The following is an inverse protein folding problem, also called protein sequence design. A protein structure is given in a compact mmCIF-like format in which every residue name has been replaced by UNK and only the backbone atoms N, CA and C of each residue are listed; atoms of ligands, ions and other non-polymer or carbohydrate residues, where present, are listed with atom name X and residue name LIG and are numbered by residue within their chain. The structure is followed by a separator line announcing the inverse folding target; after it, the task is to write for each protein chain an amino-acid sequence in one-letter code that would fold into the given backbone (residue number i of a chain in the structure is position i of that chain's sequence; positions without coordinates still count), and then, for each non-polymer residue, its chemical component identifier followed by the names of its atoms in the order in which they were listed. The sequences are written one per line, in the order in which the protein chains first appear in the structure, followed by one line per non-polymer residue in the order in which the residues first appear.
data_IF_141946320182
#
_entry.id   IF_141946320182
#
_cell.length_a   1.000
_cell.length_b   1.000
_cell.length_c   1.000
_cell.angle_alpha   90.00
_cell.angle_beta   90.00
_cell.angle_gamma   90.00
#
_symmetry.space_group_name_H-M   'P 1'
#
loop_
_entity.id
_entity.type
_entity.pdbx_description
1 polymer ?
#
# COMPACT_ATOMS: atom_id res chain seq x y z
N UNK A 1 -1.65 -28.03 17.91
CA UNK A 1 -0.74 -26.55 18.24
C UNK A 1 -1.50 -25.45 17.73
N UNK A 2 -0.70 -24.47 17.74
CA UNK A 2 -1.53 -23.15 17.84
C UNK A 2 -0.51 -22.47 16.48
N UNK A 3 -0.84 -21.93 15.84
CA UNK A 3 -0.51 -21.23 14.01
C UNK A 3 -0.17 -20.57 14.62
N UNK A 4 0.74 -19.68 14.60
CA UNK A 4 1.01 -17.76 14.15
C UNK A 4 0.01 -17.42 13.38
N UNK A 5 -0.88 -16.28 13.77
CA UNK A 5 -2.15 -16.11 12.79
C UNK A 5 -1.54 -14.66 12.12
N UNK A 6 -0.56 -13.48 13.14
CA UNK A 6 -0.03 -12.59 13.07
C UNK A 6 0.89 -12.05 13.17
N UNK A 7 1.40 -11.66 12.48
CA UNK A 7 3.12 -11.29 12.36
C UNK A 7 3.50 -9.85 11.82
N UNK A 8 4.23 -9.19 13.34
CA UNK A 8 4.25 -8.02 13.24
C UNK A 8 6.33 -7.57 13.16
N UNK A 9 6.77 -7.25 12.13
CA UNK A 9 8.16 -6.80 11.86
C UNK A 9 8.45 -5.58 11.59
N UNK A 10 9.69 -4.75 12.77
CA UNK A 10 10.25 -4.27 12.76
C UNK A 10 11.49 -4.20 12.18
N UNK A 11 11.67 -3.78 10.75
CA UNK A 11 12.59 -3.53 10.19
C UNK A 11 14.01 -2.26 10.01
N UNK A 12 14.97 -2.73 10.33
CA UNK A 12 15.81 -1.20 10.42
C UNK A 12 16.88 -1.81 9.71
N UNK A 13 17.60 -1.11 8.83
CA UNK A 13 18.75 -1.56 8.31
C UNK A 13 18.75 -2.78 7.38
N UNK A 14 17.75 -3.20 6.35
CA UNK A 14 17.34 -4.24 5.69
C UNK A 14 18.55 -4.53 4.63
N UNK A 15 18.43 -3.62 3.95
CA UNK A 15 19.61 -3.20 3.15
C UNK A 15 20.82 -4.75 3.03
N UNK A 16 21.14 -4.65 4.37
CA UNK A 16 22.24 -5.84 4.26
C UNK A 16 21.77 -7.60 4.79
N UNK A 17 20.20 -7.72 4.95
CA UNK A 17 19.82 -9.03 4.55
C UNK A 17 18.45 -9.35 4.25
N UNK A 18 18.17 -8.95 2.51
CA UNK A 18 17.62 -8.90 1.97
C UNK A 18 16.44 -10.13 1.65
N UNK A 19 17.04 -11.25 2.49
CA UNK A 19 16.60 -12.55 2.30
C UNK A 19 15.87 -12.86 3.80
N UNK A 20 15.94 -11.64 4.55
CA UNK A 20 15.17 -12.09 6.02
C UNK A 20 13.95 -12.82 6.33
N UNK A 21 13.38 -12.57 5.06
CA UNK A 21 12.14 -13.59 5.00
C UNK A 21 11.81 -14.79 4.24
N UNK A 22 13.00 -15.34 3.59
CA UNK A 22 12.77 -16.50 3.24
C UNK A 22 12.65 -17.53 4.52
N UNK A 23 13.09 -17.80 5.72
CA UNK A 23 13.32 -18.68 6.60
C UNK A 23 11.70 -19.03 7.24
N UNK A 24 10.81 -18.22 6.94
CA UNK A 24 9.79 -17.82 7.49
C UNK A 24 8.79 -18.10 6.81
N UNK A 25 8.27 -19.82 7.48
CA UNK A 25 7.15 -20.25 6.76
C UNK A 25 5.82 -19.72 8.27
N UNK A 26 4.60 -19.27 7.77
CA UNK A 26 3.59 -18.76 8.30
C UNK A 26 2.13 -19.51 7.35
N UNK A 27 1.76 -20.76 7.37
CA UNK A 27 0.55 -21.36 6.59
C UNK A 27 -0.39 -20.60 7.28
N UNK A 28 -0.92 -20.18 8.09
CA UNK A 28 -2.16 -19.78 8.92
C UNK A 28 -2.11 -18.21 9.26
N UNK A 29 -1.12 -17.11 8.24
CA UNK A 29 -0.85 -15.66 8.49
C UNK A 29 -2.01 -15.12 7.81
N UNK A 30 -2.85 -14.74 8.69
CA UNK A 30 -4.29 -13.54 8.71
C UNK A 30 -3.92 -12.49 8.34
N UNK A 31 -2.79 -11.74 9.24
CA UNK A 31 -2.11 -10.47 9.49
C UNK A 31 -0.71 -10.53 9.12
N UNK A 32 -0.52 -9.71 8.66
CA UNK A 32 1.16 -8.86 8.35
C UNK A 32 1.40 -7.59 8.29
N UNK A 33 1.86 -7.42 9.30
CA UNK A 33 2.05 -5.98 9.83
C UNK A 33 3.99 -5.17 9.54
N UNK A 34 3.99 -4.81 8.70
CA UNK A 34 5.82 -4.23 8.51
C UNK A 34 6.17 -2.95 8.94
N UNK A 35 6.60 -2.42 9.93
CA UNK A 35 7.10 -1.24 10.12
C UNK A 35 8.58 -1.20 9.67
N UNK A 36 9.17 -0.34 8.47
CA UNK A 36 10.41 -0.17 8.04
C UNK A 36 11.27 1.41 7.95
N UNK A 37 12.28 1.30 8.27
CA UNK A 37 13.38 2.01 8.73
C UNK A 37 14.44 1.82 7.87
N UNK A 38 14.84 2.43 6.93
CA UNK A 38 16.09 2.60 6.29
C UNK A 38 17.22 3.91 6.02
N UNK A 39 18.10 3.66 5.96
CA UNK A 39 19.09 5.33 6.32
C UNK A 39 18.68 6.41 5.39
N UNK A 40 18.15 5.69 3.76
CA UNK A 40 17.70 6.92 2.98
C UNK A 40 16.69 6.96 2.62
N UNK A 41 16.33 8.53 3.17
CA UNK A 41 14.84 9.03 3.02
C UNK A 41 14.57 10.14 1.34
N UNK A 42 13.43 9.67 0.70
CA UNK A 42 12.39 8.61 1.33
C UNK A 42 12.79 7.38 1.02
N UNK A 43 11.98 6.69 2.26
CA UNK A 43 11.75 5.20 2.42
C UNK A 43 11.62 4.66 0.90
N UNK A 44 12.78 3.73 0.21
CA UNK A 44 12.74 3.14 -1.16
C UNK A 44 12.10 2.22 -1.12
N UNK A 45 10.45 2.24 -0.60
CA UNK A 45 9.83 0.92 -0.72
C UNK A 45 9.95 0.14 -1.90
N UNK A 46 9.58 0.79 -2.94
CA UNK A 46 9.58 0.32 -4.21
C UNK A 46 10.96 -1.26 -4.58
N UNK A 47 12.50 -0.90 -3.40
CA UNK A 47 13.48 -1.27 -3.50
C UNK A 47 13.30 -2.89 -2.30
N UNK A 48 11.94 -2.84 -1.54
CA UNK A 48 11.96 -3.97 -0.56
C UNK A 48 10.57 -4.69 -1.49
N UNK A 49 9.57 -4.13 -1.88
CA UNK A 49 8.61 -4.83 -2.80
C UNK A 49 8.73 -6.35 -3.38
N UNK A 50 10.20 -6.67 -3.59
CA UNK A 50 10.34 -7.49 -4.34
C UNK A 50 10.72 -8.96 -3.54
N UNK A 51 10.94 -8.47 -2.58
CA UNK A 51 11.59 -9.31 -1.34
C UNK A 51 10.15 -9.79 -0.89
N UNK A 52 8.92 -9.00 -0.60
CA UNK A 52 7.88 -9.63 0.16
C UNK A 52 6.91 -10.63 -1.22
N UNK A 53 7.28 -10.14 -2.59
CA UNK A 53 6.50 -10.43 -3.38
C UNK A 53 6.93 -12.00 -3.41
N UNK A 54 8.41 -11.86 -3.49
CA UNK A 54 9.16 -13.35 -3.34
C UNK A 54 8.60 -14.24 -2.65
N UNK A 55 8.76 -13.72 -1.17
CA UNK A 55 8.37 -14.31 -0.02
C UNK A 55 7.06 -15.07 -0.30
N UNK A 56 5.77 -14.13 -0.73
CA UNK A 56 4.47 -14.55 -0.94
C UNK A 56 4.08 -15.91 -1.81
N UNK A 57 5.35 -15.79 -3.18
CA UNK A 57 4.97 -16.06 -3.70
C UNK A 57 5.77 -17.96 -3.60
N UNK A 58 6.59 -17.83 -2.63
CA UNK A 58 7.01 -19.09 -1.89
C UNK A 58 6.12 -20.15 -1.38
N UNK A 59 5.40 -19.14 -0.82
CA UNK A 59 4.48 -19.57 0.34
C UNK A 59 3.26 -19.63 0.00
N UNK A 60 2.36 -20.35 -0.86
CA UNK A 60 1.51 -20.45 -1.49
C UNK A 60 0.13 -20.44 -0.13
N UNK A 61 0.46 -20.75 0.78
CA UNK A 61 -0.55 -21.18 2.19
C UNK A 61 -0.98 -19.60 2.63
N UNK A 62 0.08 -18.81 2.71
CA UNK A 62 0.18 -17.82 3.48
C UNK A 62 -0.52 -16.48 2.53
N UNK A 63 -0.06 -16.73 1.38
CA UNK A 63 -0.94 -16.16 0.10
C UNK A 63 -2.13 -15.86 0.32
N UNK A 64 -2.77 -17.12 0.32
CA UNK A 64 -4.16 -17.60 0.51
C UNK A 64 -4.86 -17.61 1.37
N UNK A 65 -4.55 -16.81 2.71
CA UNK A 65 -4.74 -16.97 4.21
C UNK A 65 -4.60 -15.36 4.65
N UNK A 66 -4.06 -14.50 4.12
CA UNK A 66 -3.24 -13.36 4.02
C UNK A 66 -4.97 -12.18 4.12
N UNK A 67 -5.74 -11.65 4.98
CA UNK A 67 -6.84 -10.80 5.11
C UNK A 67 -6.15 -9.67 5.11
N UNK A 68 -5.09 -8.81 6.17
CA UNK A 68 -4.24 -7.64 5.91
C UNK A 68 -2.90 -7.44 5.93
N UNK A 69 -2.60 -6.73 5.29
CA UNK A 69 -1.39 -6.02 5.23
C UNK A 69 -0.91 -4.62 5.55
N UNK A 70 -0.32 -4.75 6.15
CA UNK A 70 0.22 -3.02 6.53
C UNK A 70 1.80 -3.07 6.27
N UNK A 71 2.36 -1.84 5.68
CA UNK A 71 3.50 -1.53 5.17
C UNK A 71 3.45 0.04 5.72
N UNK A 72 4.39 0.04 6.81
CA UNK A 72 4.28 1.63 7.53
C UNK A 72 6.00 2.18 7.74
N UNK A 73 5.65 3.60 7.76
CA UNK A 73 7.23 3.95 8.42
C UNK A 73 7.63 4.31 8.89
N UNK A 74 8.92 3.43 9.86
CA UNK A 74 9.15 3.41 11.19
C UNK A 74 9.80 4.95 11.24
N UNK A 75 9.21 5.72 12.37
CA UNK A 75 9.57 6.85 12.65
C UNK A 75 11.04 7.08 13.52
N UNK A 76 12.01 6.71 13.15
CA UNK A 76 13.33 6.32 14.42
C UNK A 76 13.65 8.03 14.40
N UNK A 77 13.24 8.80 13.78
CA UNK A 77 13.34 10.56 14.72
C UNK A 77 12.75 11.42 14.39
N UNK A 78 12.25 12.33 14.90
CA UNK A 78 11.42 13.59 14.64
C UNK A 78 11.93 14.67 13.72
N UNK A 79 13.68 14.53 13.99
CA UNK A 79 14.23 15.37 13.09
C UNK A 79 14.78 15.28 11.34
N UNK A 80 14.14 14.09 11.20
CA UNK A 80 14.54 13.83 9.69
C UNK A 80 12.98 14.30 9.02
N UNK A 81 12.38 15.50 9.35
CA UNK A 81 11.08 16.15 8.55
C UNK A 81 11.91 16.64 7.28
N UNK A 82 13.40 16.84 7.67
CA UNK A 82 14.39 18.09 6.65
C UNK A 82 14.49 17.80 5.26
N UNK A 83 14.15 15.92 4.85
CA UNK A 83 14.43 15.23 3.39
C UNK A 83 13.09 14.87 2.97
N UNK A 84 11.77 14.88 3.26
CA UNK A 84 11.13 14.50 2.58
C UNK A 84 11.11 15.84 0.87
N UNK A 85 12.06 16.48 1.13
CA UNK A 85 13.23 17.33 -0.29
C UNK A 85 13.72 16.43 -1.37
N UNK A 86 14.03 15.03 -0.85
CA UNK A 86 14.24 14.77 -2.23
C UNK A 86 13.77 13.45 -2.60
N UNK A 87 12.55 13.83 -2.77
CA UNK A 87 11.14 13.30 -4.03
C UNK A 87 12.20 13.78 -5.69
N UNK A 88 13.33 12.41 -5.57
CA UNK A 88 13.99 12.49 -7.03
C UNK A 88 12.92 13.23 -8.20
N UNK A 89 13.23 14.65 -8.28
CA UNK A 89 13.15 14.49 -10.25
C UNK A 89 14.18 14.08 -10.85
N UNK A 90 14.81 13.17 -10.08
CA UNK A 90 15.56 12.36 -10.93
C UNK A 90 14.89 11.13 -11.26
N UNK A 91 13.95 11.04 -12.84
CA UNK A 91 13.58 10.25 -14.05
C UNK A 91 12.02 10.26 -14.17
N UNK A 92 12.04 10.74 -15.07
CA UNK A 92 10.74 11.00 -15.76
C UNK A 92 10.49 9.55 -16.47
N UNK A 93 11.13 8.09 -16.07
CA UNK A 93 10.29 6.85 -16.17
C UNK A 93 9.34 6.75 -15.27
N UNK A 94 8.06 6.14 -16.02
CA UNK A 94 7.42 5.42 -15.33
C UNK A 94 7.35 4.54 -14.49
N UNK A 95 7.49 5.11 -12.82
CA UNK A 95 7.79 3.85 -11.89
C UNK A 95 7.50 2.27 -12.44
N UNK A 96 8.32 1.48 -11.97
CA UNK A 96 7.55 -0.28 -12.78
C UNK A 96 6.93 -0.51 -12.03
N UNK A 97 5.71 -0.53 -11.85
CA UNK A 97 4.15 -1.09 -10.85
C UNK A 97 4.02 -2.51 -10.88
N UNK A 98 4.80 -3.09 -11.81
CA UNK A 98 4.83 -4.51 -12.01
C UNK A 98 5.20 -5.45 -10.56
N UNK A 99 6.10 -4.60 -9.75
CA UNK A 99 6.11 -5.36 -8.25
C UNK A 99 5.07 -5.24 -7.19
N UNK A 100 4.10 -4.02 -7.52
CA UNK A 100 3.35 -3.74 -6.32
C UNK A 100 1.89 -4.49 -7.13
N UNK A 101 1.59 -4.42 -8.24
CA UNK A 101 0.26 -5.23 -8.62
C UNK A 101 0.83 -6.62 -8.20
N UNK A 102 1.95 -7.29 -8.67
CA UNK A 102 2.39 -8.83 -8.58
C UNK A 102 2.35 -9.15 -6.85
N UNK A 103 2.40 -8.34 -5.99
CA UNK A 103 2.71 -8.08 -4.59
C UNK A 103 0.58 -8.17 -4.54
N UNK A 104 -0.19 -7.48 -4.70
CA UNK A 104 -1.52 -7.03 -4.58
C UNK A 104 -2.45 -8.64 -5.44
N UNK A 105 -1.67 -9.34 -6.22
CA UNK A 105 -2.10 -10.13 -7.43
C UNK A 105 -2.19 -11.59 -6.18
N UNK A 106 -0.52 -11.80 -5.25
CA UNK A 106 -0.76 -12.55 -4.40
C UNK A 106 -1.39 -12.79 -3.07
N UNK A 107 -2.20 -11.75 -2.79
CA UNK A 107 -2.91 -12.16 -1.71
C UNK A 107 -4.37 -11.48 -1.88
N UNK A 108 -5.12 -12.60 -2.90
CA UNK A 108 -6.34 -12.42 -3.33
C UNK A 108 -7.38 -12.04 -2.29
N UNK A 109 -7.34 -12.64 -1.02
CA UNK A 109 -8.12 -12.50 0.08
C UNK A 109 -8.19 -10.88 1.04
N UNK A 110 -7.13 -10.32 0.49
CA UNK A 110 -7.02 -9.02 1.43
C UNK A 110 -8.35 -8.18 1.59
N UNK A 111 -8.87 -7.71 2.85
CA UNK A 111 -9.75 -7.43 3.42
C UNK A 111 -9.00 -5.78 3.93
N UNK A 112 -7.64 -5.71 4.26
CA UNK A 112 -6.89 -4.56 4.88
C UNK A 112 -5.89 -4.05 4.10
N UNK A 113 -5.45 -3.02 3.43
CA UNK A 113 -4.43 -2.83 2.79
C UNK A 113 -4.06 -1.14 3.77
N UNK A 114 -2.88 -1.34 4.02
CA UNK A 114 -2.24 0.19 4.23
C UNK A 114 -1.16 0.43 3.88
N UNK A 115 -0.77 1.29 2.60
CA UNK A 115 0.65 1.62 2.12
C UNK A 115 0.80 3.01 2.72
N UNK A 116 2.14 2.74 3.00
CA UNK A 116 2.78 4.15 3.28
C UNK A 116 2.97 5.45 2.18
N UNK A 117 3.18 6.54 2.59
CA UNK A 117 3.45 7.66 1.57
C UNK A 117 4.99 6.93 0.56
N UNK A 118 5.83 6.18 0.95
CA UNK A 118 6.68 5.77 -0.33
C UNK A 118 6.35 4.67 -1.27
N UNK A 119 5.04 4.42 -1.08
CA UNK A 119 4.47 3.66 -1.76
C UNK A 119 3.36 4.01 -2.76
N UNK A 120 3.82 4.47 -4.36
CA UNK A 120 3.16 5.00 -5.06
C UNK A 120 2.34 4.34 -5.82
N UNK A 121 0.65 4.19 -5.12
CA UNK A 121 -0.07 3.31 -6.46
C UNK A 121 -0.48 4.42 -7.82
N UNK A 122 -0.24 3.27 -8.76
CA UNK A 122 -0.68 4.22 -10.22
C UNK A 122 -1.53 4.13 -10.44
N UNK A 123 -2.56 4.73 -11.81
CA UNK A 123 -3.83 4.55 -11.99
C UNK A 123 -4.39 3.54 -12.17
N UNK A 124 -3.50 2.77 -13.00
CA UNK A 124 -4.17 1.28 -13.73
C UNK A 124 -4.22 0.37 -12.59
N UNK A 125 -3.21 0.27 -11.58
CA UNK A 125 -3.88 -0.66 -10.18
C UNK A 125 -5.45 0.16 -9.50
N UNK A 126 -5.48 1.79 -9.29
CA UNK A 126 -6.73 2.08 -8.90
C UNK A 126 -7.58 1.84 -9.49
N UNK A 127 -7.76 1.43 -11.06
CA UNK A 127 -8.82 1.50 -11.97
C UNK A 127 -9.29 -0.52 -11.82
N UNK A 128 -8.41 -0.74 -11.15
CA UNK A 128 -8.47 -2.52 -11.52
C UNK A 128 -8.98 -3.00 -9.94
N UNK A 129 -8.57 -1.86 -8.82
CA UNK A 129 -9.21 -1.96 -7.36
C UNK A 129 -10.70 -1.60 -8.05
N UNK A 130 -11.09 -0.20 -8.26
CA UNK A 130 -12.56 -0.12 -8.64
C UNK A 130 -13.59 -0.94 -9.11
N UNK A 131 -13.09 -1.57 -10.26
CA UNK A 131 -13.98 -2.70 -10.69
C UNK A 131 -13.86 -3.64 -10.29
N UNK A 132 -13.10 -4.18 -9.35
CA UNK A 132 -12.76 -5.19 -8.75
C UNK A 132 -12.21 -6.44 -8.68
N UNK A 133 -11.56 -6.28 -10.07
CA UNK A 133 -10.44 -6.95 -11.07
C UNK A 133 -9.06 -7.55 -9.96
N UNK A 134 -8.99 -6.28 -9.34
CA UNK A 134 -8.09 -6.63 -8.09
C UNK A 134 -8.30 -6.35 -6.92
N UNK A 135 -8.31 -7.18 -5.68
CA UNK A 135 -8.39 -7.17 -4.03
C UNK A 135 -10.17 -6.92 -4.37
N UNK A 136 -10.62 -8.02 -4.71
CA UNK A 136 -12.14 -7.97 -4.77
C UNK A 136 -12.83 -8.08 -3.32
N UNK A 137 -12.25 -8.71 -2.21
CA UNK A 137 -12.48 -8.21 -1.04
C UNK A 137 -12.47 -7.30 0.09
N UNK A 138 -11.96 -6.29 -0.65
CA UNK A 138 -11.00 -5.23 0.18
C UNK A 138 -12.25 -4.30 0.58
N UNK A 139 -12.14 -4.32 2.11
CA UNK A 139 -12.77 -3.95 2.91
C UNK A 139 -12.80 -2.40 3.23
N UNK A 140 -11.08 -2.21 3.66
CA UNK A 140 -10.56 -0.96 4.22
C UNK A 140 -9.58 -0.57 3.66
N UNK A 141 -9.13 0.50 3.04
CA UNK A 141 -8.12 1.49 2.35
C UNK A 141 -7.26 2.31 3.02
N UNK A 142 -5.83 2.34 2.84
CA UNK A 142 -5.21 3.28 3.30
C UNK A 142 -4.17 3.66 2.69
N UNK A 143 -3.98 4.70 1.79
CA UNK A 143 -2.80 4.98 1.20
C UNK A 143 -2.33 6.31 0.69
N UNK A 144 -1.66 7.20 0.40
CA UNK A 144 -1.10 8.40 0.47
C UNK A 144 -1.02 8.90 -1.10
N UNK A 145 -1.44 9.97 -1.36
CA UNK A 145 -2.00 10.58 -2.91
C UNK A 145 -0.72 11.86 -2.63
N UNK A 146 -0.34 12.05 -3.91
CA UNK A 146 0.69 12.87 -4.51
C UNK A 146 -0.25 13.75 -5.50
N UNK A 147 -1.50 13.74 -5.79
CA UNK A 147 -2.49 14.38 -6.75
C UNK A 147 -3.62 13.93 -6.24
N UNK A 148 -4.34 14.40 -7.42
CA UNK A 148 -5.91 15.36 -7.06
C UNK A 148 -6.95 13.39 -6.57
N UNK A 149 -7.04 14.14 -5.21
CA UNK A 149 -8.46 13.62 -4.76
C UNK A 149 -9.56 12.72 -5.02
N UNK A 150 -10.08 13.18 -6.27
CA UNK A 150 -11.08 13.18 -6.76
C UNK A 150 -10.93 11.65 -7.55
N UNK A 151 -9.63 11.36 -8.05
CA UNK A 151 -9.28 9.58 -8.45
C UNK A 151 -9.62 8.88 -7.51
N UNK A 152 -9.65 9.09 -6.02
CA UNK A 152 -9.44 8.01 -5.62
C UNK A 152 -10.91 7.88 -4.61
N UNK A 153 -11.63 9.26 -4.72
CA UNK A 153 -13.16 9.14 -4.52
C UNK A 153 -14.13 8.63 -5.66
N UNK A 154 -13.53 9.16 -7.14
CA UNK A 154 -14.33 8.41 -7.98
C UNK A 154 -13.95 6.95 -8.33
N UNK A 155 -12.71 6.30 -7.61
CA UNK A 155 -12.08 4.72 -7.14
C UNK A 155 -13.68 4.11 -6.38
N UNK A 156 -13.67 4.61 -5.28
CA UNK A 156 -14.25 4.51 -4.32
C UNK A 156 -15.94 4.45 -4.46
N UNK A 157 -16.20 5.18 -5.16
CA UNK A 157 -17.76 5.74 -5.46
C UNK A 157 -17.89 4.49 -6.59
N UNK A 158 -16.97 4.06 -7.53
CA UNK A 158 -17.26 3.25 -8.80
C UNK A 158 -17.50 1.95 -7.99
N UNK A 159 -16.30 1.56 -7.06
CA UNK A 159 -16.73 0.23 -6.53
C UNK A 159 -17.83 0.07 -6.14
N UNK A 160 -17.81 0.65 -4.48
CA UNK A 160 -19.60 0.84 -3.77
C UNK A 160 -20.70 0.94 -4.94
N UNK A 161 -20.76 1.63 -6.14
CA UNK A 161 -21.65 1.23 -6.85
C UNK A 161 -21.74 -0.24 -7.46
N UNK A 162 -20.64 -1.19 -7.68
CA UNK A 162 -20.73 -2.11 -8.29
C UNK A 162 -21.29 -3.36 -6.97
N UNK A 163 -20.75 -2.90 -5.93
CA UNK A 163 -21.62 -4.07 -5.01
C UNK A 163 -22.85 -3.48 -4.83
N UNK A 164 -23.31 -2.86 -4.98
CA UNK A 164 -24.46 -2.44 -4.86
C UNK A 164 -25.69 -3.66 -5.99
N UNK A 165 -24.86 -3.96 -7.25
CA UNK A 165 -25.89 -4.40 -8.18
C UNK A 165 -25.89 -5.91 -8.09
N UNK A 166 -25.23 -6.70 -7.51
CA UNK A 166 -24.92 -8.09 -7.11
C UNK A 166 -25.90 -8.28 -5.93
N UNK A 167 -26.34 -7.47 -4.83
CA UNK A 167 -27.49 -7.44 -3.82
C UNK A 167 -28.27 -6.75 -4.09
N UNK A 168 -29.82 -7.27 -4.69
CA UNK A 168 -31.10 -6.65 -5.01
C UNK A 168 -31.80 -6.40 -3.48
N UNK A 169 -31.41 -5.24 -3.42
CA UNK A 169 -32.18 -4.32 -2.40
C UNK A 169 -31.67 -3.00 -1.92
N UNK A 170 -32.54 -1.97 -1.70
CA UNK A 170 -32.50 -0.14 -1.08
C UNK A 170 -31.10 1.04 -2.00
N UNK A 171 -31.48 1.54 -2.30
CA UNK A 171 -30.53 2.64 -2.03
C UNK A 171 -29.26 2.92 -1.62
N UNK A 172 -28.48 3.12 -2.22
CA UNK A 172 -27.24 3.67 -1.76
C UNK A 172 -27.22 5.33 -1.90
N UNK A 173 -27.29 5.43 -0.25
CA UNK A 173 -27.40 6.24 0.17
C UNK A 173 -25.39 5.96 0.47
N UNK A 174 -24.86 7.49 0.18
CA UNK A 174 -23.77 7.33 0.57
C UNK A 174 -22.75 6.86 1.61
N UNK A 175 -23.24 6.07 2.51
CA UNK A 175 -22.86 6.10 3.72
C UNK A 175 -21.23 5.64 3.60
N UNK A 176 -20.48 6.14 3.67
CA UNK A 176 -19.00 5.46 4.14
C UNK A 176 -18.85 4.77 5.41
N UNK A 177 -19.65 3.34 5.28
CA UNK A 177 -19.90 2.34 6.28
C UNK A 177 -18.57 1.47 6.49
N UNK A 178 -17.58 1.83 5.89
CA UNK A 178 -16.04 0.77 5.80
C UNK A 178 -15.53 1.91 5.81
N UNK A 179 -14.02 1.66 6.17
CA UNK A 179 -13.42 2.80 7.21
C UNK A 179 -12.15 3.14 5.73
N UNK A 180 -11.83 4.27 5.27
CA UNK A 180 -10.65 4.49 4.61
C UNK A 180 -10.03 5.39 5.17
N UNK A 181 -8.76 5.33 5.59
CA UNK A 181 -8.09 6.98 5.46
C UNK A 181 -7.49 7.58 4.88
N UNK A 182 -7.83 8.49 4.41
CA UNK A 182 -6.86 9.39 2.98
C UNK A 182 -5.58 9.72 3.91
N UNK A 183 -4.56 10.38 3.51
CA UNK A 183 -3.23 11.24 4.16
C UNK A 183 -2.78 11.84 2.97
N UNK A 184 -3.51 13.31 3.16
CA UNK A 184 -2.75 14.10 2.06
C UNK A 184 -1.86 14.40 2.68
N UNK A 185 -0.41 14.60 1.81
CA UNK A 185 0.97 15.44 1.98
C UNK A 185 0.64 16.69 1.20
N UNK A 186 0.43 17.32 2.09
CA UNK A 186 0.63 19.28 1.39
C UNK A 186 2.28 19.08 1.55
N UNK A 187 2.09 19.50 -0.10
CA UNK A 187 3.39 19.96 -0.59
C UNK A 187 4.07 21.06 0.45
N UNK A 188 4.84 21.19 0.46
CA UNK A 188 5.96 21.87 1.55
C UNK A 188 6.40 23.50 0.94
N UNK A 189 6.19 24.49 1.50
CA UNK A 189 6.53 25.54 0.37
C UNK A 189 7.54 25.79 -0.12
N UNK A 190 8.47 24.89 -0.05
CA UNK A 190 9.74 24.70 -1.36
C UNK A 190 9.04 24.10 -2.37
N UNK A 191 8.51 22.61 -2.02
CA UNK A 191 7.46 22.42 -3.09
C UNK A 191 7.03 23.00 -4.19
N UNK A 192 5.73 24.07 -3.29
CA UNK A 192 5.22 25.24 -4.13
C UNK A 192 6.06 25.87 -5.07
N UNK A 193 7.19 26.41 -4.68
CA UNK A 193 8.19 27.25 -5.25
C UNK A 193 9.21 26.36 -6.46
N UNK A 194 9.43 25.29 -6.42
CA UNK A 194 10.46 24.50 -7.07
C UNK A 194 9.40 23.65 -8.02
N UNK A 195 8.36 23.66 -7.89
CA UNK A 195 7.43 22.27 -9.06
C UNK A 195 6.54 23.03 -9.65
N UNK A 196 6.25 24.76 -9.32
CA UNK A 196 5.15 25.54 -10.50
C UNK A 196 4.26 24.97 -9.66
N UNK A 197 2.97 24.38 -8.87
CA UNK A 197 2.51 23.93 -8.32
C UNK A 197 1.62 25.53 -7.68
N UNK A 198 1.88 26.67 -8.38
CA UNK A 198 1.40 27.96 -7.79
C UNK A 198 1.40 29.01 -9.03
N UNK A 199 0.98 28.49 -9.85
CA UNK A 199 0.81 28.96 -11.49
C UNK A 199 -0.60 28.28 -11.84
#
# INVERSE_FOLDING_TARGET
MRSLTSLHLRLINTKHFPTFLLPIHLPALTSLWVEWADQQHPFEWDAALPSYTHWLSISPSSSNTLEQLLFMDLSISPTLCAHIHSGSSSNLLLPDYTQLETLLRAVPKLKSLFLPPGIRVPLPILAQMANGDLLSRLESLSLAMLRDPDIVFNMVRSRNRNEGRSSGSARARMNLEKGYRLQFLKPCRICLDHCGFGR
#
